data_IF_608789037794
#
_entry.id   IF_608789037794
#
_cell.length_a   1.000
_cell.length_b   1.000
_cell.length_c   1.000
_cell.angle_alpha   90.00
_cell.angle_beta   90.00
_cell.angle_gamma   90.00
#
_symmetry.space_group_name_H-M   'P 1'
#
loop_
_entity.id
_entity.type
_entity.pdbx_description
1 polymer ?
#
# COMPACT_ATOMS: atom_id res chain seq x y z
N UNK A 1 -15.84 4.72 12.07
CA UNK A 1 -14.32 4.24 12.46
C UNK A 1 -14.13 3.90 11.08
N UNK A 2 -12.96 4.00 10.87
CA UNK A 2 -11.95 3.52 9.70
C UNK A 2 -11.59 1.95 10.30
N UNK A 3 -12.59 0.91 8.91
CA UNK A 3 -12.53 0.09 9.00
C UNK A 3 -11.05 -0.68 7.97
N UNK A 4 -10.38 -1.10 8.84
CA UNK A 4 -8.93 -1.53 7.37
C UNK A 4 -8.64 -2.59 7.55
N UNK A 5 -8.54 -3.64 6.30
CA UNK A 5 -9.05 -5.26 6.31
C UNK A 5 -7.86 -5.33 5.36
N UNK A 6 -6.99 -4.53 4.65
CA UNK A 6 -5.99 -5.05 4.05
C UNK A 6 -4.77 -3.70 3.66
N UNK A 7 -3.54 -4.37 4.19
CA UNK A 7 -2.62 -3.22 3.59
C UNK A 7 -1.72 -4.40 2.75
N UNK A 8 -1.09 -3.80 1.44
CA UNK A 8 -0.01 -4.08 0.89
C UNK A 8 0.79 -3.08 0.16
N UNK A 9 2.22 -3.58 0.60
CA UNK A 9 3.50 -2.87 0.05
C UNK A 9 4.07 -3.51 -0.90
N UNK A 10 4.42 -2.77 -1.78
CA UNK A 10 4.93 -2.92 -3.69
C UNK A 10 6.03 -2.80 -3.82
N UNK A 11 7.06 -3.11 -4.23
CA UNK A 11 8.39 -2.80 -4.68
C UNK A 11 8.65 -3.35 -6.07
N UNK A 12 8.91 -2.26 -6.82
CA UNK A 12 8.77 -2.39 -8.17
C UNK A 12 10.81 -1.92 -9.09
N UNK A 13 11.32 -2.51 -9.44
CA UNK A 13 12.57 -2.67 -10.17
C UNK A 13 12.12 -2.07 -11.15
N UNK A 14 12.37 -0.95 -11.91
CA UNK A 14 11.85 0.24 -12.91
C UNK A 14 12.77 -0.37 -14.07
N UNK A 15 14.02 -0.94 -13.76
CA UNK A 15 15.09 -1.01 -14.99
C UNK A 15 14.95 -2.61 -14.98
N UNK A 16 14.40 -3.30 -14.36
CA UNK A 16 13.89 -4.79 -15.45
C UNK A 16 12.52 -5.67 -14.93
N UNK A 17 11.62 -4.85 -14.49
CA UNK A 17 10.32 -4.50 -14.81
C UNK A 17 10.34 -5.84 -13.41
N UNK A 18 10.75 -5.99 -12.20
CA UNK A 18 10.64 -6.99 -11.54
C UNK A 18 9.83 -6.67 -10.17
N UNK A 19 8.65 -7.13 -9.64
CA UNK A 19 7.74 -6.80 -8.45
C UNK A 19 7.48 -7.90 -7.60
N UNK A 20 7.79 -6.97 -5.81
CA UNK A 20 7.41 -8.04 -5.01
C UNK A 20 6.20 -7.10 -4.14
N UNK A 21 5.49 -8.21 -3.85
CA UNK A 21 4.01 -7.79 -3.13
C UNK A 21 4.29 -8.56 -1.77
N UNK A 22 4.18 -7.20 -0.76
CA UNK A 22 3.81 -7.76 0.57
C UNK A 22 2.97 -7.49 1.40
N UNK A 23 1.90 -8.26 2.29
CA UNK A 23 0.91 -8.02 2.92
C UNK A 23 1.49 -7.48 4.43
N UNK A 24 1.37 -6.01 4.78
CA UNK A 24 1.62 -5.90 5.86
C UNK A 24 0.48 -5.28 6.98
N UNK A 25 0.58 -5.47 8.24
CA UNK A 25 -0.10 -4.74 8.82
C UNK A 25 -0.60 -3.69 9.22
N UNK A 26 1.14 -3.12 9.60
CA UNK A 26 1.24 -1.48 9.18
C UNK A 26 2.08 -1.03 8.41
N UNK A 27 2.24 0.20 8.25
CA UNK A 27 3.00 1.01 7.46
C UNK A 27 4.55 0.97 7.74
N UNK A 28 4.67 0.97 8.89
CA UNK A 28 5.78 0.86 9.58
C UNK A 28 7.04 -0.21 9.60
N UNK A 29 5.83 -1.51 9.66
CA UNK A 29 6.90 -2.75 9.17
C UNK A 29 7.30 -2.50 7.41
N UNK A 30 7.07 -1.21 6.57
CA UNK A 30 7.46 -1.24 5.35
C UNK A 30 8.98 -0.75 5.21
N UNK A 31 9.15 0.16 6.00
CA UNK A 31 10.85 0.33 6.16
C UNK A 31 11.92 -0.86 6.57
N UNK A 32 11.61 -1.71 7.13
CA UNK A 32 12.67 -2.98 7.23
C UNK A 32 12.33 -3.94 6.34
N UNK A 33 11.58 -3.82 5.16
CA UNK A 33 11.16 -4.70 3.93
C UNK A 33 12.31 -3.71 2.61
N UNK A 34 12.24 -2.30 2.97
CA UNK A 34 12.88 -1.30 1.94
C UNK A 34 14.60 -1.38 2.56
N UNK A 35 14.62 -1.65 3.16
CA UNK A 35 16.03 -1.30 3.48
C UNK A 35 16.55 -2.39 3.33
N UNK A 36 16.18 -3.88 3.00
CA UNK A 36 16.63 -5.04 3.12
C UNK A 36 16.05 -5.30 1.50
N UNK A 37 15.60 -5.03 0.87
CA UNK A 37 15.34 -5.44 -0.62
C UNK A 37 16.30 -5.12 -1.35
N UNK A 38 17.07 -5.78 -2.25
CA UNK A 38 17.59 -5.64 -3.93
C UNK A 38 17.12 -6.81 -4.23
N UNK A 39 17.26 -6.03 -5.52
CA UNK A 39 16.60 -6.96 -7.12
C UNK A 39 17.73 -8.00 -7.29
N UNK A 40 16.74 -8.66 -7.54
CA UNK A 40 17.65 -10.12 -7.98
C UNK A 40 18.51 -9.91 -8.73
N UNK A 41 18.26 -8.95 -9.96
CA UNK A 41 19.18 -8.51 -10.94
C UNK A 41 20.56 -7.50 -10.69
N UNK A 42 20.23 -6.85 -9.63
CA UNK A 42 21.14 -5.77 -9.01
C UNK A 42 21.17 -4.50 -9.16
N UNK A 43 19.78 -4.24 -9.83
CA UNK A 43 19.38 -3.05 -10.80
C UNK A 43 19.44 -1.95 -9.72
N UNK A 44 19.21 -2.10 -9.12
CA UNK A 44 19.27 -0.62 -7.78
C UNK A 44 18.10 0.11 -8.29
N UNK A 45 17.13 0.57 -9.01
CA UNK A 45 15.96 1.03 -9.26
C UNK A 45 15.24 0.89 -8.87
N UNK A 46 14.36 0.89 -7.37
CA UNK A 46 13.71 0.84 -6.90
C UNK A 46 12.64 1.46 -6.65
N UNK A 47 10.98 1.38 -6.92
CA UNK A 47 10.27 2.17 -6.69
C UNK A 47 8.84 1.48 -5.92
N UNK A 48 8.90 2.06 -4.80
CA UNK A 48 7.52 1.86 -4.06
C UNK A 48 6.06 2.01 -4.14
N UNK A 49 5.14 1.78 -3.43
CA UNK A 49 3.71 1.75 -3.65
C UNK A 49 3.42 0.75 -2.49
N UNK A 50 2.09 1.42 -1.86
CA UNK A 50 1.64 0.86 -0.84
C UNK A 50 0.02 1.57 -0.84
N UNK A 51 -1.04 0.13 -0.67
CA UNK A 51 -2.17 0.14 -1.33
C UNK A 51 -2.70 0.06 0.16
N UNK A 52 -3.89 0.53 0.79
CA UNK A 52 -4.54 0.64 1.67
C UNK A 52 -6.13 0.19 1.46
N UNK A 53 -6.76 -0.62 1.94
CA UNK A 53 -7.91 -1.17 1.53
C UNK A 53 -9.34 -1.20 2.79
N UNK A 54 -10.20 -0.16 2.91
CA UNK A 54 -10.59 0.09 4.23
C UNK A 54 -12.11 0.48 4.23
N UNK A 55 -13.15 0.57 4.85
CA UNK A 55 -14.37 0.93 4.64
C UNK A 55 -14.36 2.42 5.19
N UNK A 56 -15.02 3.41 4.53
CA UNK A 56 -15.27 4.38 5.08
C UNK A 56 -17.13 4.36 5.96
N UNK A 57 -17.20 4.78 7.10
CA UNK A 57 -18.55 4.72 7.65
C UNK A 57 -19.26 6.02 6.48
N UNK A 58 -19.98 5.91 6.16
CA UNK A 58 -20.80 7.22 5.64
C UNK A 58 -21.85 7.24 6.64
N UNK A 59 -21.81 8.50 7.22
CA UNK A 59 -22.91 9.11 8.42
C UNK A 59 -24.05 9.54 7.73
N UNK A 60 -25.50 8.87 8.45
CA UNK A 60 -26.74 9.02 7.64
C UNK A 60 -27.30 10.35 7.90
N UNK A 61 -26.52 11.66 8.20
CA UNK A 61 -26.78 12.95 7.91
C UNK A 61 -26.86 13.83 6.59
N UNK A 62 -26.34 13.32 5.33
CA UNK A 62 -26.12 13.78 4.17
C UNK A 62 -27.53 13.93 3.39
N UNK A 63 -28.87 13.53 3.67
CA UNK A 63 -29.84 13.93 2.67
C UNK A 63 -31.04 14.96 3.36
N UNK A 64 -30.52 16.15 3.22
CA UNK A 64 -31.37 17.22 3.26
C UNK A 64 -31.96 17.43 1.98
N UNK A 65 -32.72 16.86 1.24
CA UNK A 65 -33.48 16.80 -0.19
C UNK A 65 -34.38 17.91 0.29
N UNK A 66 -34.16 19.01 -0.61
CA UNK A 66 -34.67 20.19 -0.57
C UNK A 66 -35.84 19.79 -1.45
N UNK A 67 -37.15 19.10 -0.78
CA UNK A 67 -38.64 19.33 -1.70
C UNK A 67 -39.48 20.00 -1.19
#
# INVERSE_FOLDING_TARGET
>A
MEEIYYNEFIITCEACGNVKRFTVEESDDTESLFQNYQCENGCGRNMLSFIKLGLLQIGENDVSETV
#
